data_IF_222661768450
#
_entry.id   IF_222661768450
#
_cell.length_a   1.000
_cell.length_b   1.000
_cell.length_c   1.000
_cell.angle_alpha   90.00
_cell.angle_beta   90.00
_cell.angle_gamma   90.00
#
_symmetry.space_group_name_H-M   'P 1'
#
loop_
_entity.id
_entity.type
_entity.pdbx_description
1 polymer ?
#
# COMPACT_ATOMS: atom_id res chain seq x y z
N UNK A 1 14.86 -2.46 16.95
CA UNK A 1 14.18 -1.16 16.94
C UNK A 1 15.27 -0.64 18.52
N UNK A 2 15.11 0.78 18.55
CA UNK A 2 15.58 0.90 19.90
C UNK A 2 14.50 2.69 20.37
N UNK A 3 14.13 1.94 21.47
CA UNK A 3 12.68 3.34 21.96
C UNK A 3 13.65 3.33 23.15
N UNK A 4 13.34 4.62 23.56
CA UNK A 4 13.93 4.73 24.94
C UNK A 4 15.18 3.97 25.54
N UNK A 5 16.23 3.52 25.20
CA UNK A 5 16.62 2.53 25.66
C UNK A 5 15.92 1.15 25.78
N UNK A 6 15.42 0.83 25.47
CA UNK A 6 14.73 -0.36 24.82
C UNK A 6 14.98 -0.87 23.76
N UNK A 7 15.25 -2.32 23.60
CA UNK A 7 15.31 -2.83 22.28
C UNK A 7 13.66 -3.62 22.05
N UNK A 8 13.68 -3.07 21.03
CA UNK A 8 12.43 -3.92 20.25
C UNK A 8 13.01 -4.88 18.96
N UNK A 9 12.17 -6.40 19.28
CA UNK A 9 12.66 -6.98 17.84
C UNK A 9 11.05 -7.08 16.74
N UNK A 10 11.67 -6.17 15.60
CA UNK A 10 10.96 -5.84 14.56
C UNK A 10 11.46 -6.80 12.84
N UNK A 11 11.90 -7.59 13.13
CA UNK A 11 12.39 -8.81 12.25
C UNK A 11 11.27 -9.51 11.86
N UNK A 12 10.49 -9.59 10.51
CA UNK A 12 9.02 -9.18 10.10
C UNK A 12 9.59 -11.13 10.15
N UNK A 13 10.79 -11.57 9.74
CA UNK A 13 10.97 -13.32 9.27
C UNK A 13 10.48 -13.99 10.64
N UNK A 14 10.78 -12.95 11.65
CA UNK A 14 10.61 -14.12 13.67
C UNK A 14 8.70 -14.00 13.83
N UNK A 15 7.86 -12.95 12.71
CA UNK A 15 6.88 -12.94 13.40
C UNK A 15 6.02 -13.59 12.18
N UNK A 16 5.96 -13.62 10.87
CA UNK A 16 5.12 -13.78 9.36
C UNK A 16 4.71 -15.41 9.59
N UNK A 17 4.91 -16.07 10.90
CA UNK A 17 4.46 -17.87 10.12
C UNK A 17 4.33 -18.04 11.86
N UNK A 18 3.80 -16.89 12.65
CA UNK A 18 3.39 -16.77 14.10
C UNK A 18 1.78 -16.71 13.75
N UNK A 19 0.56 -17.56 14.75
CA UNK A 19 -0.47 -17.58 14.91
C UNK A 19 -0.99 -17.00 16.14
N UNK A 20 -1.50 -16.32 16.61
CA UNK A 20 -2.70 -15.90 17.82
C UNK A 20 -1.53 -15.07 18.57
N UNK A 21 -0.57 -14.17 17.91
CA UNK A 21 -0.42 -12.94 18.85
C UNK A 21 -0.88 -11.96 19.50
N UNK A 22 -0.56 -12.01 20.62
CA UNK A 22 -1.69 -10.84 21.37
C UNK A 22 -0.49 -9.89 22.20
N UNK A 23 -0.93 -8.65 22.64
CA UNK A 23 -0.80 -7.28 23.15
C UNK A 23 0.66 -7.24 22.45
N UNK A 24 1.82 -7.31 23.07
CA UNK A 24 3.42 -6.33 22.37
C UNK A 24 3.52 -7.68 20.95
N UNK A 25 3.41 -8.70 21.43
CA UNK A 25 3.88 -9.24 20.16
C UNK A 25 3.33 -8.65 18.78
N UNK A 26 1.54 -8.61 19.05
CA UNK A 26 0.92 -8.41 17.87
C UNK A 26 1.36 -6.88 17.22
N UNK A 27 1.41 -5.96 18.27
CA UNK A 27 1.91 -4.58 17.96
C UNK A 27 3.18 -4.81 17.40
N UNK A 28 4.41 -5.45 17.80
CA UNK A 28 5.73 -5.76 16.99
C UNK A 28 5.72 -6.46 15.83
N UNK A 29 4.68 -7.69 15.92
CA UNK A 29 4.27 -7.89 14.45
C UNK A 29 3.76 -6.89 13.04
N UNK A 30 3.13 -6.36 13.66
CA UNK A 30 1.93 -5.53 13.09
C UNK A 30 3.70 -4.00 12.47
N UNK A 31 4.31 -3.74 13.00
CA UNK A 31 5.19 -2.41 13.28
C UNK A 31 6.47 -3.05 12.17
N UNK A 32 6.41 -4.42 12.35
CA UNK A 32 7.21 -5.53 11.56
C UNK A 32 7.17 -5.39 10.13
N UNK A 33 5.78 -6.22 9.74
CA UNK A 33 5.14 -5.77 8.46
C UNK A 33 4.89 -4.58 8.06
N UNK A 34 4.69 -3.92 8.33
CA UNK A 34 4.63 -2.00 8.04
C UNK A 34 6.18 -1.68 7.64
N UNK A 35 6.92 -1.53 8.33
CA UNK A 35 8.24 -1.67 7.95
C UNK A 35 8.93 -2.34 6.80
N UNK A 36 8.91 -3.49 6.81
CA UNK A 36 9.21 -4.50 5.83
C UNK A 36 8.69 -5.14 4.20
N UNK A 37 7.47 -5.06 4.44
CA UNK A 37 6.93 -5.59 3.74
C UNK A 37 5.84 -4.17 3.03
N UNK A 38 5.07 -3.49 3.83
CA UNK A 38 3.96 -2.53 3.47
C UNK A 38 5.09 -1.34 3.14
N UNK A 39 5.56 -0.79 1.68
CA UNK A 39 6.38 0.08 1.25
C UNK A 39 5.24 1.60 1.37
N UNK A 40 6.25 2.63 2.27
CA UNK A 40 5.44 3.66 2.66
C UNK A 40 5.38 4.79 1.47
N UNK A 41 4.79 4.06 0.32
CA UNK A 41 4.77 4.96 -0.95
C UNK A 41 3.29 3.72 -1.42
N UNK A 42 1.94 4.03 -0.96
CA UNK A 42 0.81 3.77 -1.92
C UNK A 42 0.81 4.34 -2.72
N UNK A 43 0.43 3.23 -3.87
CA UNK A 43 0.05 3.87 -5.19
C UNK A 43 -1.20 3.44 -5.28
N UNK A 44 -1.82 4.24 -5.99
CA UNK A 44 -3.14 4.65 -6.47
C UNK A 44 -3.14 4.48 -7.46
N UNK A 45 -4.11 3.45 -8.58
CA UNK A 45 -4.27 3.39 -10.01
C UNK A 45 -5.74 4.63 -9.96
N UNK A 46 -6.46 4.82 -8.82
CA UNK A 46 -7.57 5.46 -8.83
C UNK A 46 -7.80 6.34 -7.53
N UNK A 47 -8.23 7.77 -7.51
CA UNK A 47 -8.06 8.26 -6.37
C UNK A 47 -8.75 9.46 -6.51
N UNK A 48 -9.61 10.34 -5.49
CA UNK A 48 -10.01 11.37 -6.05
C UNK A 48 -9.23 12.55 -5.05
N UNK A 49 -9.47 11.94 -3.98
CA UNK A 49 -8.21 12.95 -3.05
C UNK A 49 -7.13 12.01 -2.06
N UNK A 50 -6.03 12.09 -2.33
CA UNK A 50 -5.24 11.13 -1.50
C UNK A 50 -4.69 11.34 -0.18
N UNK A 51 -5.29 12.72 -0.07
CA UNK A 51 -5.87 13.13 1.86
C UNK A 51 -6.94 12.00 2.32
N UNK A 52 -7.55 11.55 1.63
CA UNK A 52 -8.57 10.75 1.81
C UNK A 52 -8.16 9.30 2.55
N UNK A 53 -7.13 8.90 1.80
CA UNK A 53 -6.65 7.67 2.34
C UNK A 53 -6.22 7.68 4.01
N UNK A 54 -6.99 7.09 4.58
CA UNK A 54 -7.30 7.18 6.15
C UNK A 54 -6.23 6.78 7.36
N UNK A 55 -4.84 6.79 6.71
CA UNK A 55 -3.58 6.42 7.77
C UNK A 55 -3.03 7.91 7.80
N UNK A 56 -3.57 9.03 7.22
CA UNK A 56 -2.97 10.40 6.79
C UNK A 56 -1.05 10.07 6.43
N UNK A 57 -0.58 9.48 5.77
CA UNK A 57 -0.05 8.80 5.18
C UNK A 57 1.44 10.45 4.62
N UNK A 58 0.30 11.31 4.21
CA UNK A 58 0.74 12.33 3.91
C UNK A 58 1.56 13.19 5.18
N UNK A 59 1.28 12.93 5.95
CA UNK A 59 2.06 13.28 7.44
C UNK A 59 3.30 12.85 8.14
N UNK A 60 3.21 11.35 8.04
CA UNK A 60 4.22 10.53 8.63
C UNK A 60 3.96 9.55 7.53
N UNK A 61 5.32 8.57 7.83
CA UNK A 61 4.91 7.20 7.82
C UNK A 61 3.91 6.16 8.29
N UNK A 62 3.38 5.18 7.93
CA UNK A 62 2.15 4.63 8.57
C UNK A 62 2.29 3.72 9.93
N UNK A 63 3.74 2.83 9.89
CA UNK A 63 4.02 2.62 10.65
C UNK A 63 4.00 3.01 12.16
N UNK A 64 4.33 4.10 11.85
CA UNK A 64 3.75 5.23 13.47
C UNK A 64 2.53 5.29 13.85
N UNK A 65 1.55 4.40 13.62
CA UNK A 65 -0.13 4.43 14.01
C UNK A 65 0.29 3.37 15.13
N UNK A 66 0.81 2.55 14.92
CA UNK A 66 0.61 1.65 15.94
C UNK A 66 2.44 1.60 16.58
N UNK A 67 3.78 2.44 16.21
CA UNK A 67 4.68 2.92 17.51
C UNK A 67 4.41 3.40 18.26
N UNK A 68 3.12 4.68 17.97
CA UNK A 68 2.71 5.45 19.45
C UNK A 68 2.19 4.73 20.79
N UNK A 69 1.41 3.26 20.12
CA UNK A 69 1.08 2.93 21.26
C UNK A 69 2.29 2.14 21.83
N UNK A 70 3.36 1.77 21.32
CA UNK A 70 4.80 1.42 22.57
C UNK A 70 4.93 2.67 23.69
N UNK A 71 5.06 3.63 23.65
CA UNK A 71 5.21 4.12 24.14
C UNK A 71 5.11 6.03 24.35
N UNK A 72 4.98 6.79 25.11
CA UNK A 72 4.75 8.62 25.29
C UNK A 72 5.89 9.02 24.57
N UNK A 73 7.14 8.52 24.61
CA UNK A 73 8.09 9.14 23.69
C UNK A 73 8.22 8.64 21.83
N UNK A 74 7.21 7.80 21.52
CA UNK A 74 7.23 7.04 20.16
C UNK A 74 6.02 8.48 19.73
N UNK A 75 4.88 8.68 20.97
CA UNK A 75 3.65 10.34 20.43
C UNK A 75 4.80 11.14 19.95
N UNK A 76 5.76 11.61 20.60
CA UNK A 76 5.88 12.74 20.12
C UNK A 76 7.26 13.11 19.03
N UNK A 77 7.53 11.65 18.75
CA UNK A 77 8.41 11.13 17.48
C UNK A 77 6.82 11.46 16.31
N UNK A 78 6.00 10.84 16.19
CA UNK A 78 4.94 11.03 15.90
C UNK A 78 4.41 12.29 15.41
N UNK A 79 4.26 13.51 16.13
CA UNK A 79 4.21 15.08 16.64
C UNK A 79 5.41 15.71 15.94
N UNK A 80 6.56 15.02 15.93
CA UNK A 80 7.89 15.43 15.11
C UNK A 80 7.50 15.42 13.83
N UNK A 81 6.93 14.32 13.41
CA UNK A 81 7.04 14.09 12.10
C UNK A 81 6.04 14.57 11.08
N UNK A 82 4.53 14.85 11.87
CA UNK A 82 3.28 15.47 11.39
C UNK A 82 4.02 17.12 10.61
N UNK A 83 4.76 17.21 11.79
CA UNK A 83 4.90 18.48 11.83
C UNK A 83 6.13 19.04 10.52
N UNK A 84 7.02 18.61 10.44
CA UNK A 84 8.69 18.34 9.94
C UNK A 84 8.74 18.16 8.76
N UNK A 85 7.49 16.77 8.43
CA UNK A 85 7.74 16.29 6.89
C UNK A 85 7.29 16.83 5.89
N UNK A 86 7.66 16.54 4.81
CA UNK A 86 6.91 16.93 3.30
C UNK A 86 6.63 16.08 3.01
N UNK A 87 4.95 15.72 2.15
CA UNK A 87 4.87 14.20 1.16
C UNK A 87 4.90 15.11 -0.28
N UNK A 88 5.02 14.04 -1.15
CA UNK A 88 4.71 14.54 -2.63
C UNK A 88 3.70 13.67 -2.93
N UNK A 89 2.60 13.81 -4.15
CA UNK A 89 2.67 12.94 -5.09
C UNK A 89 3.44 12.92 -6.20
N UNK A 90 3.60 12.10 -6.81
CA UNK A 90 4.40 10.94 -7.94
C UNK A 90 3.48 11.00 -8.70
N UNK A 91 3.09 11.70 -9.88
CA UNK A 91 2.30 10.96 -11.21
C UNK A 91 3.45 10.72 -12.29
N UNK A 92 2.97 8.70 -12.60
CA UNK A 92 3.87 8.33 -13.11
C UNK A 92 2.99 7.39 -13.91
N UNK A 93 3.28 6.88 -15.36
CA UNK A 93 3.16 5.92 -15.78
C UNK A 93 3.49 4.18 -15.58
N UNK A 94 3.03 3.31 -15.45
CA UNK A 94 3.16 1.96 -15.32
C UNK A 94 3.04 0.93 -16.88
N UNK A 95 3.64 0.07 -17.22
CA UNK A 95 3.41 -0.77 -18.34
C UNK A 95 2.29 -1.96 -17.35
N UNK A 96 1.97 -2.52 -18.15
CA UNK A 96 0.98 -3.66 -17.42
C UNK A 96 1.71 -5.09 -16.88
N UNK A 97 3.27 -5.31 -17.84
CA UNK A 97 4.29 -6.10 -17.30
C UNK A 97 4.72 -5.54 -15.99
N UNK A 98 5.01 -4.04 -15.82
CA UNK A 98 5.38 -3.67 -14.28
C UNK A 98 4.61 -4.04 -13.18
N UNK A 99 3.14 -3.93 -13.33
CA UNK A 99 2.21 -4.01 -12.07
C UNK A 99 2.09 -5.91 -11.80
N UNK A 100 1.55 -5.57 -10.80
CA UNK A 100 1.18 -7.38 -9.80
C UNK A 100 -0.39 -7.91 -11.17
N UNK A 101 0.07 -9.51 -11.63
CA UNK A 101 -1.09 -9.27 -12.02
C UNK A 101 -2.28 -9.41 -11.02
N UNK A 102 -2.34 -10.00 -9.79
CA UNK A 102 -3.24 -9.83 -9.06
C UNK A 102 -4.04 -8.60 -8.47
N UNK A 103 -3.02 -7.22 -9.38
CA UNK A 103 -4.01 -6.01 -9.59
C UNK A 103 -5.34 -6.11 -10.54
N UNK A 104 -5.24 -7.03 -11.52
CA UNK A 104 -6.43 -7.23 -12.35
C UNK A 104 -6.96 -8.34 -12.00
N UNK A 105 -7.01 -8.72 -10.94
CA UNK A 105 -7.60 -10.03 -10.73
C UNK A 105 -7.32 -11.69 -11.35
N UNK A 106 -6.39 -11.39 -11.76
CA UNK A 106 -5.37 -12.72 -12.50
C UNK A 106 -4.93 -13.69 -11.36
N UNK A 107 -5.07 -13.47 -10.24
CA UNK A 107 -4.76 -14.56 -9.60
C UNK A 107 -5.68 -16.09 -9.59
N UNK A 108 -5.21 -17.02 -9.54
CA UNK A 108 -6.29 -18.12 -9.77
C UNK A 108 -7.14 -18.47 -8.39
N UNK A 109 -6.78 -18.19 -7.31
CA UNK A 109 -7.33 -18.87 -6.19
C UNK A 109 -8.37 -17.92 -5.63
N UNK A 110 -8.33 -16.68 -6.40
CA UNK A 110 -9.96 -15.88 -6.25
C UNK A 110 -11.13 -16.02 -7.01
N UNK A 111 -12.25 -15.95 -6.17
CA UNK A 111 -13.49 -15.89 -6.76
C UNK A 111 -13.58 -15.02 -8.21
N UNK A 112 -14.30 -15.61 -9.25
CA UNK A 112 -13.74 -15.33 -10.76
C UNK A 112 -15.02 -13.74 -10.42
N UNK A 113 -14.33 -12.38 -11.11
CA UNK A 113 -14.96 -11.27 -10.57
C UNK A 113 -16.15 -11.17 -12.01
N UNK A 114 -16.43 -12.27 -12.72
CA UNK A 114 -17.25 -12.47 -13.83
C UNK A 114 -17.81 -13.62 -14.35
N UNK A 115 -18.76 -14.20 -14.42
CA UNK A 115 -19.58 -15.29 -15.05
C UNK A 115 -18.28 -16.10 -15.71
N UNK A 116 -17.84 -15.47 -16.74
CA UNK A 116 -17.04 -16.09 -18.02
C UNK A 116 -15.86 -16.34 -17.89
N UNK A 117 -15.13 -15.61 -16.73
CA UNK A 117 -14.13 -15.32 -16.85
C UNK A 117 -13.13 -16.45 -16.88
N UNK A 118 -13.20 -17.46 -15.89
CA UNK A 118 -12.82 -18.90 -16.45
C UNK A 118 -12.33 -19.58 -17.44
N UNK A 119 -13.08 -18.80 -18.75
CA UNK A 119 -13.55 -19.73 -20.04
C UNK A 119 -11.86 -18.27 -21.13
N UNK A 120 -11.51 -17.23 -20.53
CA UNK A 120 -10.59 -15.70 -20.55
C UNK A 120 -9.58 -16.42 -20.99
N UNK A 121 -8.75 -16.35 -21.50
CA UNK A 121 -7.10 -15.82 -21.67
C UNK A 121 -6.51 -14.42 -20.48
N UNK A 122 -5.86 -14.47 -20.76
CA UNK A 122 -5.36 -13.30 -19.70
C UNK A 122 -5.29 -12.12 -19.86
N UNK A 123 -5.12 -12.30 -21.51
CA UNK A 123 -5.41 -10.94 -22.34
C UNK A 123 -6.28 -10.17 -22.26
N UNK A 124 -7.60 -11.07 -22.56
CA UNK A 124 -9.28 -11.22 -22.70
C UNK A 124 -9.32 -10.54 -21.04
N UNK A 125 -8.96 -10.98 -19.99
CA UNK A 125 -9.30 -11.03 -18.81
C UNK A 125 -8.90 -9.52 -18.32
N UNK A 126 -7.39 -9.34 -18.50
CA UNK A 126 -7.44 -7.75 -18.71
C UNK A 126 -7.99 -6.84 -18.78
N UNK A 127 -8.44 -6.89 -20.70
CA UNK A 127 -9.33 -5.78 -21.16
C UNK A 127 -10.48 -6.04 -20.53
N UNK A 128 -10.95 -7.62 -20.42
CA UNK A 128 -12.30 -6.96 -19.29
C UNK A 128 -12.76 -6.26 -18.09
N UNK A 129 -11.62 -6.84 -17.34
CA UNK A 129 -11.27 -5.73 -15.84
C UNK A 129 -11.19 -4.25 -16.37
N UNK A 130 -10.15 -3.82 -17.09
CA UNK A 130 -9.68 -2.11 -17.61
C UNK A 130 -11.19 -1.75 -17.75
N UNK A 131 -12.26 -2.39 -18.76
CA UNK A 131 -13.19 -1.76 -19.62
C UNK A 131 -14.39 -1.50 -18.31
N UNK A 132 -14.54 -2.63 -17.44
CA UNK A 132 -15.42 -2.59 -16.38
C UNK A 132 -15.11 -1.81 -15.37
N UNK A 133 -13.97 -1.92 -15.52
CA UNK A 133 -13.46 -0.28 -14.30
C UNK A 133 -13.83 0.75 -14.19
N UNK A 134 -13.51 0.88 -16.00
CA UNK A 134 -13.54 2.66 -16.17
C UNK A 134 -14.56 2.69 -16.22
N UNK A 135 -15.94 1.06 -16.87
CA UNK A 135 -17.18 2.55 -16.80
C UNK A 135 -17.66 2.39 -15.63
N UNK A 136 -17.43 1.47 -14.54
CA UNK A 136 -18.19 1.98 -12.87
C UNK A 136 -17.39 3.13 -12.51
N UNK A 137 -16.19 3.38 -13.17
CA UNK A 137 -15.56 5.12 -12.27
C UNK A 137 -16.66 5.97 -13.02
N UNK A 138 -16.51 5.55 -14.44
CA UNK A 138 -17.52 6.86 -14.79
C UNK A 138 -18.67 6.64 -14.72
N UNK A 139 -19.93 5.84 -14.09
CA UNK A 139 -20.77 6.08 -13.62
C UNK A 139 -20.78 6.88 -11.85
N UNK A 140 -19.39 6.83 -11.03
CA UNK A 140 -19.35 6.97 -9.62
C UNK A 140 -19.63 6.02 -9.04
N UNK A 141 -19.84 5.04 -9.11
CA UNK A 141 -19.50 3.38 -8.81
C UNK A 141 -18.66 2.47 -8.48
N UNK A 142 -17.13 3.31 -8.57
CA UNK A 142 -15.70 2.88 -8.45
C UNK A 142 -15.09 3.97 -7.82
N UNK A 143 -14.95 3.62 -6.08
CA UNK A 143 -14.25 4.80 -5.44
C UNK A 143 -12.25 4.20 -5.49
N UNK A 144 -11.60 4.48 -4.74
CA UNK A 144 -10.35 4.25 -4.90
C UNK A 144 -9.80 2.75 -4.95
N UNK A 145 -8.88 2.92 -6.13
CA UNK A 145 -8.11 1.66 -6.41
C UNK A 145 -6.75 1.76 -5.99
N UNK A 146 -6.18 0.47 -5.58
CA UNK A 146 -4.85 0.16 -5.28
C UNK A 146 -3.97 -0.29 -6.47
N UNK A 147 -3.05 0.80 -6.55
CA UNK A 147 -1.88 -0.11 -7.45
C UNK A 147 -0.43 -0.76 -7.15
N UNK A 148 -0.01 -2.12 -7.36
CA UNK A 148 0.99 -2.86 -6.84
C UNK A 148 1.71 -3.05 -7.31
N UNK A 149 2.73 -2.35 -8.25
CA UNK A 149 4.25 -2.32 -8.73
C UNK A 149 4.74 -3.64 -8.29
N UNK A 150 5.19 -4.69 -9.14
CA UNK A 150 6.09 -5.80 -8.88
C UNK A 150 7.28 -5.48 -8.16
N UNK A 151 7.71 -6.27 -6.52
CA UNK A 151 8.52 -6.15 -6.22
C UNK A 151 10.29 -6.21 -6.49
N UNK A 152 10.37 -6.51 -8.04
CA UNK A 152 11.54 -6.53 -8.77
C UNK A 152 11.38 -5.40 -9.57
N UNK A 153 10.49 -4.70 -9.96
CA UNK A 153 10.52 -3.82 -10.76
C UNK A 153 10.42 -1.99 -10.50
N UNK A 154 11.24 -1.23 -10.30
CA UNK A 154 12.26 0.13 -10.53
C UNK A 154 10.90 1.07 -11.65
N UNK A 155 10.39 1.82 -11.21
CA UNK A 155 9.52 3.05 -12.50
C UNK A 155 10.90 3.57 -12.24
N UNK A 156 11.48 3.73 -13.73
CA UNK A 156 12.68 4.21 -14.27
C UNK A 156 11.90 6.61 -14.09
N UNK A 157 12.65 7.07 -13.71
CA UNK A 157 12.80 8.40 -13.87
C UNK A 157 12.13 8.83 -15.43
N UNK A 158 11.65 8.55 -16.35
CA UNK A 158 11.51 8.47 -17.37
C UNK A 158 9.25 8.54 -17.73
N UNK A 159 9.48 7.51 -16.82
CA UNK A 159 7.98 7.25 -16.48
C UNK A 159 7.21 8.34 -15.74
N UNK A 160 7.95 9.04 -15.17
CA UNK A 160 7.54 9.78 -13.94
C UNK A 160 7.15 11.16 -14.72
N UNK A 161 5.97 11.74 -14.59
CA UNK A 161 5.23 12.97 -15.57
C UNK A 161 5.11 13.79 -14.37
N UNK A 162 5.07 14.29 -13.60
CA UNK A 162 5.00 14.97 -12.47
C UNK A 162 5.26 14.80 -11.19
N UNK A 163 5.98 15.53 -9.86
CA UNK A 163 5.96 15.51 -8.57
C UNK A 163 5.69 16.75 -8.43
N UNK A 164 4.72 16.87 -7.27
CA UNK A 164 4.08 17.59 -6.69
C UNK A 164 4.36 17.61 -5.40
N UNK A 165 4.56 18.60 -4.69
CA UNK A 165 4.87 18.81 -2.88
C UNK A 165 3.27 19.17 -2.90
N UNK A 166 2.42 18.20 -1.15
CA UNK A 166 1.15 18.65 -0.89
C UNK A 166 1.21 19.76 0.06
#
# INVERSE_FOLDING_TARGET
MHCNGEKYDIDYEKYRSRYFLSGLDEKLDRIAHRVYYDYCVNGFLLNDDVLDYGTSIHERPEFFMILVELSPEAEKLDEYWKNHSKSFVVNFYATVEQIHRFNFELDEWRDPPYEDWKELDDEMKLKKWMLSHAIDRANNDLGMQFLYIRDDVIIPPTQIESIEEM
#
